data_IF_764379711871
#
_entry.id   IF_764379711871
#
_cell.length_a   1.000
_cell.length_b   1.000
_cell.length_c   1.000
_cell.angle_alpha   90.00
_cell.angle_beta   90.00
_cell.angle_gamma   90.00
#
_symmetry.space_group_name_H-M   'P 1'
#
loop_
_entity.id
_entity.type
_entity.pdbx_description
1 polymer ?
#
# COMPACT_ATOMS: atom_id res chain seq x y z
N UNK A 1 18.61 30.64 29.52
CA UNK A 1 18.59 29.63 28.52
C UNK A 1 17.84 30.05 27.04
N UNK A 2 18.98 29.41 26.16
CA UNK A 2 18.95 30.05 24.97
C UNK A 2 17.64 28.97 24.17
N UNK A 3 16.62 29.87 23.55
CA UNK A 3 15.65 28.71 23.07
C UNK A 3 16.02 27.92 21.87
N UNK A 4 16.34 26.67 21.94
CA UNK A 4 16.97 26.05 20.86
C UNK A 4 15.70 26.14 19.64
N UNK A 5 15.81 27.12 18.95
CA UNK A 5 14.70 26.55 17.86
C UNK A 5 15.37 25.10 16.81
N UNK A 6 14.88 24.22 17.44
CA UNK A 6 14.31 22.79 17.06
C UNK A 6 14.12 23.10 15.50
N UNK A 7 15.22 23.22 14.42
CA UNK A 7 14.81 23.17 13.11
C UNK A 7 13.87 22.36 12.70
N UNK A 8 12.88 22.46 12.38
CA UNK A 8 11.64 21.56 11.83
C UNK A 8 12.10 20.52 10.96
N UNK A 9 13.17 19.54 11.12
CA UNK A 9 13.47 18.50 10.34
C UNK A 9 12.46 18.22 10.13
N UNK A 10 12.03 18.15 9.00
CA UNK A 10 11.02 17.56 8.09
C UNK A 10 11.48 16.22 8.26
N UNK A 11 10.91 15.21 8.64
CA UNK A 11 11.11 13.86 8.84
C UNK A 11 10.47 13.19 7.14
N UNK A 12 11.41 13.03 6.52
CA UNK A 12 11.33 12.52 5.43
C UNK A 12 10.75 11.13 5.14
N UNK A 13 11.95 10.30 6.02
CA UNK A 13 11.85 8.90 6.13
C UNK A 13 10.61 7.96 6.60
N UNK A 14 9.91 8.52 7.18
CA UNK A 14 8.30 8.03 7.54
C UNK A 14 7.36 7.86 6.21
N UNK A 15 7.25 9.56 5.49
CA UNK A 15 6.63 9.19 3.62
C UNK A 15 7.17 8.68 2.82
N UNK A 16 8.66 8.27 3.17
CA UNK A 16 8.73 7.30 1.80
C UNK A 16 8.72 6.04 2.55
N UNK A 17 9.05 5.73 3.58
CA UNK A 17 8.77 4.28 3.60
C UNK A 17 7.07 3.79 3.37
N UNK A 18 6.38 4.45 3.87
CA UNK A 18 4.84 4.12 3.27
C UNK A 18 5.03 3.75 1.51
N UNK A 19 5.74 4.89 0.98
CA UNK A 19 5.64 4.70 -0.55
C UNK A 19 5.88 3.64 -0.83
N UNK A 20 7.27 3.11 -0.79
CA UNK A 20 8.48 2.22 -0.66
C UNK A 20 7.06 0.62 -0.21
N UNK A 21 6.76 0.79 0.55
CA UNK A 21 5.94 -0.53 1.13
C UNK A 21 4.67 -0.73 0.35
N UNK A 22 3.97 0.27 -0.11
CA UNK A 22 2.87 0.80 -1.05
C UNK A 22 2.90 -0.32 -2.16
N UNK A 23 3.99 0.00 -2.84
CA UNK A 23 4.47 -0.50 -4.03
C UNK A 23 4.48 -1.99 -4.42
N UNK A 24 5.60 -2.29 -3.08
CA UNK A 24 5.64 -3.63 -3.08
C UNK A 24 4.11 -4.46 -3.02
N UNK A 25 3.04 -4.26 -1.98
CA UNK A 25 1.61 -4.36 -1.41
C UNK A 25 1.32 -4.04 -2.93
N UNK A 26 1.09 -3.00 -3.45
CA UNK A 26 0.65 -3.25 -5.83
C UNK A 26 1.57 -4.15 -6.52
N UNK A 27 2.14 -4.87 -5.95
CA UNK A 27 2.98 -5.55 -7.05
C UNK A 27 2.34 -7.11 -6.51
N UNK A 28 2.10 -7.09 -5.13
CA UNK A 28 1.83 -8.38 -4.68
C UNK A 28 0.00 -8.91 -5.06
N UNK A 29 -0.63 -7.64 -4.92
CA UNK A 29 -1.96 -7.39 -5.14
C UNK A 29 -2.23 -7.98 -6.55
N UNK A 30 -1.07 -7.67 -7.88
CA UNK A 30 -1.55 -7.84 -9.10
C UNK A 30 -1.08 -9.27 -9.42
N UNK A 31 -0.21 -9.90 -8.68
CA UNK A 31 0.17 -11.18 -8.63
C UNK A 31 -0.92 -11.93 -8.40
N UNK A 32 -1.31 -11.58 -7.19
CA UNK A 32 -2.50 -12.66 -6.87
C UNK A 32 -3.67 -12.37 -7.44
N UNK A 33 -3.98 -11.59 -8.16
CA UNK A 33 -5.21 -11.32 -9.40
C UNK A 33 -4.64 -11.86 -10.54
N UNK A 34 -3.72 -12.27 -10.94
CA UNK A 34 -3.18 -12.71 -12.02
C UNK A 34 -2.66 -14.42 -11.72
N UNK A 35 -3.00 -14.99 -10.76
CA UNK A 35 -2.57 -16.38 -10.29
C UNK A 35 -4.19 -16.36 -10.06
N UNK A 36 -5.21 -15.83 -9.82
CA UNK A 36 -6.26 -16.09 -9.66
C UNK A 36 -7.73 -15.60 -10.61
N UNK A 37 -7.05 -15.46 -11.86
CA UNK A 37 -7.97 -15.32 -13.44
C UNK A 37 -8.43 -15.67 -13.65
N UNK A 38 -8.84 -17.09 -13.79
CA UNK A 38 -9.12 -18.59 -14.02
C UNK A 38 -10.61 -18.38 -13.37
N UNK A 39 -10.23 -17.74 -12.05
CA UNK A 39 -11.58 -18.13 -10.45
C UNK A 39 -12.35 -16.86 -10.94
N UNK A 40 -11.82 -15.77 -11.27
CA UNK A 40 -12.05 -13.83 -12.10
C UNK A 40 -13.27 -14.12 -13.04
N UNK A 41 -12.39 -15.16 -14.14
CA UNK A 41 -13.27 -15.42 -15.65
C UNK A 41 -14.34 -15.94 -15.30
N UNK A 42 -15.09 -17.13 -14.26
CA UNK A 42 -15.69 -17.73 -14.10
C UNK A 42 -16.73 -17.18 -13.00
N UNK A 43 -16.14 -16.17 -12.85
CA UNK A 43 -17.43 -15.28 -11.71
C UNK A 43 -17.53 -15.15 -10.66
N UNK A 44 -16.48 -16.49 -10.23
CA UNK A 44 -16.43 -16.46 -8.30
C UNK A 44 -15.83 -15.36 -7.76
N UNK A 45 -15.93 -14.61 -7.35
CA UNK A 45 -15.59 -13.27 -6.88
C UNK A 45 -15.20 -13.45 -5.12
N UNK A 46 -16.03 -14.38 -4.17
CA UNK A 46 -16.00 -14.63 -2.89
C UNK A 46 -15.19 -15.26 -2.18
N UNK A 47 -13.61 -15.42 -3.04
CA UNK A 47 -12.66 -16.30 -2.51
C UNK A 47 -11.51 -15.14 -1.75
N UNK A 48 -11.08 -16.16 -1.03
CA UNK A 48 -9.92 -15.62 -0.10
C UNK A 48 -9.23 -15.27 -0.87
N UNK A 49 -8.49 -15.40 -1.88
CA UNK A 49 -7.37 -15.10 -2.48
C UNK A 49 -7.63 -13.54 -3.11
N UNK A 50 -8.49 -13.49 -4.11
CA UNK A 50 -9.39 -12.42 -4.50
C UNK A 50 -9.88 -11.36 -3.76
N UNK A 51 -10.13 -11.26 -2.03
CA UNK A 51 -10.43 -11.01 -1.17
C UNK A 51 -9.01 -10.12 -0.60
N UNK A 52 -7.55 -10.72 -0.44
CA UNK A 52 -6.62 -10.77 0.34
C UNK A 52 -5.89 -9.35 -1.43
N UNK A 53 -6.39 -10.13 -2.36
CA UNK A 53 -5.66 -9.34 -3.05
C UNK A 53 -6.32 -7.52 -3.54
N UNK A 54 -7.84 -6.98 -3.29
CA UNK A 54 -8.22 -6.10 -2.67
C UNK A 54 -7.73 -5.68 -1.59
N UNK A 55 -7.80 -6.11 -0.43
CA UNK A 55 -7.13 -5.45 0.43
C UNK A 55 -5.43 -4.65 0.31
N UNK A 56 -5.02 -5.44 -0.05
CA UNK A 56 -3.38 -5.37 -1.02
C UNK A 56 -3.65 -4.24 -1.51
N UNK A 57 -4.15 -3.84 -2.35
CA UNK A 57 -4.74 -2.86 -3.23
C UNK A 57 -5.68 -1.50 -2.98
N UNK A 58 -6.02 -1.69 -2.10
CA UNK A 58 -6.73 -0.23 -1.42
C UNK A 58 -6.35 -0.19 -0.17
N UNK A 59 -5.65 -0.85 1.13
CA UNK A 59 -5.21 -0.62 2.23
C UNK A 59 -3.61 -0.43 1.76
N UNK A 60 -2.74 -1.58 1.01
CA UNK A 60 -1.75 -1.44 1.55
C UNK A 60 -1.05 -0.78 0.07
N UNK A 61 -1.84 -0.44 -0.81
CA UNK A 61 -1.63 0.54 -1.33
C UNK A 61 -1.70 2.13 -1.42
N UNK A 62 -3.18 2.14 -1.91
CA UNK A 62 -4.07 3.25 -2.33
C UNK A 62 -3.59 4.03 -0.77
N UNK A 63 -3.81 3.50 0.27
CA UNK A 63 -3.84 4.33 1.48
C UNK A 63 -2.80 4.54 2.43
N UNK A 64 -1.62 3.77 2.04
CA UNK A 64 -0.59 3.65 2.33
C UNK A 64 0.52 4.81 1.37
N UNK A 65 0.39 5.47 0.27
CA UNK A 65 0.58 6.01 -1.04
C UNK A 65 0.26 7.36 -0.23
N UNK A 66 -1.18 7.52 -0.17
CA UNK A 66 -1.56 8.60 -0.15
C UNK A 66 -1.24 9.44 1.17
N UNK A 67 -1.38 8.75 2.16
CA UNK A 67 -0.23 9.01 3.85
C UNK A 67 1.06 9.69 3.62
N UNK A 68 2.13 8.71 2.43
CA UNK A 68 3.65 9.27 2.22
C UNK A 68 3.58 10.45 1.09
N UNK A 69 2.10 11.04 1.07
CA UNK A 69 2.27 11.93 -0.58
C UNK A 69 2.17 13.20 0.92
N UNK A 70 1.01 13.51 1.62
CA UNK A 70 0.96 14.31 2.48
C UNK A 70 2.08 14.58 3.54
#
# INVERSE_FOLDING_TARGET
MIPQTAGMETNIKLPFSFIFISLISLVASQIILVMNSEIISNGIFRTPGIWSAAHLFVLGWALMVAMGAM
#
